data_IF_624056223704
#
_entry.id   IF_624056223704
#
_cell.length_a   1.000
_cell.length_b   1.000
_cell.length_c   1.000
_cell.angle_alpha   90.00
_cell.angle_beta   90.00
_cell.angle_gamma   90.00
#
_symmetry.space_group_name_H-M   'P 1'
#
loop_
_entity.id
_entity.type
_entity.pdbx_description
1 polymer ?
#
# COMPACT_ATOMS: atom_id res chain seq x y z
N UNK A 1 4.57 10.90 -12.00
CA UNK A 1 3.54 10.22 -12.22
C UNK A 1 2.00 11.33 -12.11
N UNK A 2 1.48 11.02 -12.92
CA UNK A 2 0.17 12.22 -13.10
C UNK A 2 -1.06 11.87 -12.74
N UNK A 3 -2.15 11.69 -11.70
CA UNK A 3 -3.42 11.09 -11.84
C UNK A 3 -4.47 10.53 -13.14
N UNK A 4 -5.23 11.59 -12.93
CA UNK A 4 -6.32 10.91 -14.10
C UNK A 4 -6.35 11.75 -15.29
N UNK A 5 -6.04 11.42 -16.60
CA UNK A 5 -5.48 10.07 -16.54
C UNK A 5 -4.70 9.30 -16.18
N UNK A 6 -4.75 8.18 -15.54
CA UNK A 6 -3.23 7.81 -15.04
C UNK A 6 -1.85 7.87 -16.32
N UNK A 7 -1.11 9.01 -15.84
CA UNK A 7 0.33 8.78 -16.81
C UNK A 7 1.67 9.00 -16.59
N UNK A 8 2.29 8.27 -16.89
CA UNK A 8 3.98 8.01 -16.24
C UNK A 8 4.71 8.71 -16.82
N UNK A 9 6.04 8.69 -16.89
CA UNK A 9 6.95 9.44 -16.65
C UNK A 9 8.36 8.58 -16.42
N UNK A 10 8.96 8.18 -17.15
CA UNK A 10 10.32 7.48 -16.60
C UNK A 10 11.52 7.66 -17.51
N UNK A 11 12.12 8.58 -15.99
CA UNK A 11 13.57 9.35 -16.97
C UNK A 11 14.63 8.45 -17.60
N UNK A 12 14.80 8.36 -18.36
CA UNK A 12 16.06 7.49 -19.49
C UNK A 12 15.18 6.10 -19.96
N UNK A 13 13.85 5.90 -19.69
CA UNK A 13 12.99 4.74 -20.37
C UNK A 13 11.86 6.22 -21.75
N UNK A 14 10.90 6.50 -21.18
CA UNK A 14 9.68 7.54 -21.91
C UNK A 14 10.35 8.15 -22.95
N UNK A 15 9.80 8.07 -23.71
CA UNK A 15 10.29 8.85 -25.14
C UNK A 15 10.60 10.64 -24.54
N UNK A 16 11.16 11.28 -24.77
CA UNK A 16 11.64 12.64 -24.46
C UNK A 16 10.34 13.93 -24.14
N UNK A 17 9.86 14.02 -23.54
CA UNK A 17 8.73 14.98 -23.38
C UNK A 17 6.99 14.79 -23.35
N UNK A 18 7.35 13.01 -23.45
CA UNK A 18 6.00 12.47 -23.74
C UNK A 18 5.63 11.64 -22.35
N UNK A 19 4.38 12.03 -22.52
CA UNK A 19 3.84 11.09 -21.18
C UNK A 19 3.09 9.62 -21.70
N UNK A 20 3.53 8.59 -20.88
CA UNK A 20 2.96 7.20 -21.20
C UNK A 20 1.63 7.07 -20.50
N UNK A 21 0.79 6.04 -21.13
CA UNK A 21 -0.36 5.61 -20.24
C UNK A 21 0.13 5.12 -19.37
N UNK A 22 -0.18 4.86 -18.49
CA UNK A 22 0.32 4.03 -17.16
C UNK A 22 -0.20 2.26 -17.60
N UNK A 23 -1.03 2.06 -18.40
CA UNK A 23 -1.16 0.93 -18.81
C UNK A 23 -0.21 -0.08 -19.41
N UNK A 24 0.53 0.70 -20.23
CA UNK A 24 1.85 0.21 -20.98
C UNK A 24 2.93 -0.44 -20.59
N UNK A 25 2.76 -0.25 -18.97
CA UNK A 25 3.87 -0.31 -17.70
C UNK A 25 3.42 -1.43 -16.98
N UNK A 26 2.38 -1.64 -16.80
CA UNK A 26 1.66 -2.46 -16.14
C UNK A 26 2.30 -4.38 -16.22
N UNK A 27 2.43 -4.64 -17.12
CA UNK A 27 3.40 -5.80 -17.66
C UNK A 27 4.69 -6.09 -17.09
N UNK A 28 5.48 -4.83 -16.68
CA UNK A 28 6.45 -5.06 -16.10
C UNK A 28 6.38 -4.36 -15.18
N UNK A 29 5.76 -3.50 -14.34
CA UNK A 29 5.61 -2.68 -12.75
C UNK A 29 4.60 -2.77 -12.10
N UNK A 30 3.62 -4.01 -12.76
CA UNK A 30 2.67 -4.35 -11.96
C UNK A 30 3.05 -5.11 -10.89
N UNK A 31 2.40 -5.10 -8.99
CA UNK A 31 2.74 -6.11 -8.13
C UNK A 31 2.39 -7.52 -8.49
N UNK A 32 3.55 -8.30 -8.42
CA UNK A 32 3.25 -9.81 -8.76
C UNK A 32 2.53 -10.74 -7.73
N UNK A 33 1.77 -10.23 -6.96
CA UNK A 33 0.26 -10.57 -6.53
C UNK A 33 -1.04 -10.29 -7.39
N UNK A 34 -0.92 -8.99 -7.80
CA UNK A 34 -1.81 -8.93 -8.96
C UNK A 34 -2.22 -9.55 -10.19
N UNK A 35 -1.46 -10.09 -10.53
CA UNK A 35 -0.75 -11.44 -11.45
C UNK A 35 -0.94 -12.61 -11.49
N UNK A 36 -0.70 -12.92 -10.66
CA UNK A 36 -0.98 -14.32 -9.43
C UNK A 36 -2.23 -14.39 -9.20
N UNK A 37 -3.26 -13.41 -9.12
CA UNK A 37 -4.60 -13.68 -8.42
C UNK A 37 -5.91 -12.92 -9.14
N UNK A 38 -5.00 -12.37 -10.52
CA UNK A 38 -6.26 -11.67 -11.50
C UNK A 38 -7.30 -12.42 -11.54
N UNK A 39 -7.22 -13.82 -11.92
CA UNK A 39 -8.66 -14.41 -12.86
C UNK A 39 -9.51 -14.35 -11.38
N UNK A 40 -8.77 -14.69 -10.43
CA UNK A 40 -9.61 -15.09 -9.24
C UNK A 40 -9.94 -13.59 -8.08
N UNK A 41 -9.33 -12.76 -8.50
CA UNK A 41 -10.21 -11.33 -8.05
C UNK A 41 -10.74 -10.48 -8.67
N UNK A 42 -11.01 -11.38 -10.40
CA UNK A 42 -11.73 -10.61 -10.96
C UNK A 42 -13.38 -10.59 -10.61
N UNK A 43 -14.11 -9.17 -10.58
CA UNK A 43 -15.53 -9.00 -10.09
C UNK A 43 -15.20 -8.70 -8.34
N UNK A 44 -14.53 -8.74 -7.56
CA UNK A 44 -14.41 -8.42 -6.73
C UNK A 44 -14.37 -7.13 -6.10
N UNK A 45 -15.04 -6.84 -4.84
CA UNK A 45 -15.04 -5.62 -4.48
C UNK A 45 -13.41 -4.79 -4.96
N UNK A 46 -13.91 -3.10 -5.18
CA UNK A 46 -12.66 -2.58 -5.09
C UNK A 46 -11.71 -2.95 -6.44
N UNK A 47 -12.36 -3.29 -7.38
CA UNK A 47 -11.26 -4.17 -8.59
C UNK A 47 -10.63 -4.71 -8.30
N UNK A 48 -10.94 -5.71 -7.34
CA UNK A 48 -10.62 -7.11 -7.07
C UNK A 48 -9.06 -7.04 -5.95
N UNK A 49 -9.38 -5.81 -4.90
CA UNK A 49 -8.56 -5.52 -4.21
C UNK A 49 -9.05 -6.04 -2.66
N UNK A 50 -10.29 -6.41 -2.64
CA UNK A 50 -10.72 -6.93 -1.06
C UNK A 50 -10.60 -8.49 -1.44
N UNK A 51 -10.05 -9.02 -2.44
CA UNK A 51 -10.17 -10.59 -2.67
C UNK A 51 -9.15 -10.87 -2.25
N UNK A 52 -7.66 -9.83 -2.70
CA UNK A 52 -6.50 -9.66 -2.40
C UNK A 52 -5.74 -9.78 -1.24
N UNK A 53 -6.68 -8.54 -0.49
CA UNK A 53 -6.85 -8.47 0.90
C UNK A 53 -6.84 -9.74 1.71
N UNK A 54 -8.26 -10.05 1.56
CA UNK A 54 -8.52 -11.40 2.79
C UNK A 54 -8.07 -12.86 2.20
N UNK A 55 -7.83 -13.00 0.95
CA UNK A 55 -6.47 -14.10 0.64
C UNK A 55 -5.18 -13.87 1.06
N UNK A 56 -4.24 -12.30 1.15
CA UNK A 56 -3.73 -12.23 2.52
C UNK A 56 -3.76 -12.86 3.20
N UNK A 57 -4.46 -11.99 4.04
CA UNK A 57 -5.01 -12.65 5.74
C UNK A 57 -5.29 -14.22 5.81
N UNK A 58 -6.19 -14.68 5.13
CA UNK A 58 -6.32 -16.01 4.90
C UNK A 58 -4.88 -16.84 4.91
N UNK A 59 -4.10 -16.30 3.99
CA UNK A 59 -2.87 -17.37 4.13
C UNK A 59 -2.00 -17.19 5.06
N UNK A 60 -1.87 -15.75 5.55
CA UNK A 60 -1.15 -16.08 7.20
C UNK A 60 -1.28 -16.55 7.90
N UNK A 61 -3.07 -16.48 8.41
CA UNK A 61 -3.13 -17.39 9.29
C UNK A 61 -3.32 -18.82 9.30
N UNK A 62 -3.54 -19.29 8.21
CA UNK A 62 -3.41 -20.82 7.71
C UNK A 62 -1.94 -21.15 7.87
N UNK A 63 -0.64 -20.72 7.41
CA UNK A 63 0.94 -20.73 7.15
C UNK A 63 0.81 -20.49 8.34
N UNK A 64 0.75 -19.29 9.86
CA UNK A 64 1.13 -19.61 10.90
C UNK A 64 2.01 -17.96 10.72
N UNK A 65 1.93 -17.43 9.30
CA UNK A 65 2.65 -16.38 9.22
C UNK A 65 2.26 -14.89 9.98
N UNK A 66 3.13 -14.32 10.10
CA UNK A 66 2.93 -12.50 10.59
C UNK A 66 2.05 -11.89 9.35
N UNK A 67 0.82 -11.03 9.75
CA UNK A 67 0.19 -10.49 8.43
C UNK A 67 0.57 -9.48 7.96
N UNK A 68 0.49 -8.79 7.16
CA UNK A 68 1.27 -8.16 5.91
C UNK A 68 1.05 -6.77 6.54
N UNK A 69 -0.04 -6.47 7.37
CA UNK A 69 -0.19 -5.58 8.39
C UNK A 69 -0.90 -5.94 9.47
N UNK A 70 -0.02 -5.62 10.62
CA UNK A 70 -0.03 -6.13 12.03
C UNK A 70 -1.15 -4.70 12.72
N UNK A 71 -1.19 -5.33 13.96
CA UNK A 71 -2.13 -4.21 15.09
C UNK A 71 -1.42 -2.80 15.04
N UNK A 72 -0.01 -2.62 15.14
CA UNK A 72 0.66 -1.36 15.33
C UNK A 72 0.87 -0.48 14.17
N UNK A 73 0.22 -1.43 12.96
CA UNK A 73 0.37 -0.73 11.89
C UNK A 73 -0.81 0.32 11.68
N UNK A 74 -2.40 -0.55 11.60
CA UNK A 74 -3.82 -0.24 12.24
C UNK A 74 -3.56 0.84 13.43
N UNK A 75 -2.83 0.68 13.91
CA UNK A 75 -2.80 1.80 15.34
C UNK A 75 -2.43 2.99 14.71
N UNK A 76 -1.40 3.15 13.99
CA UNK A 76 -0.55 4.30 13.40
C UNK A 76 -1.56 4.55 12.49
N UNK A 77 -1.98 4.00 11.42
CA UNK A 77 -2.96 4.44 10.43
C UNK A 77 -4.26 5.18 10.99
N UNK A 78 -4.77 5.15 12.07
CA UNK A 78 -5.81 4.93 12.92
C UNK A 78 -5.92 6.33 13.57
N UNK A 79 -4.54 6.91 14.04
CA UNK A 79 -4.14 7.74 14.77
C UNK A 79 -3.89 9.11 13.95
N UNK A 80 -3.43 8.60 12.70
CA UNK A 80 -3.50 10.24 11.97
C UNK A 80 -5.21 10.96 11.58
N UNK A 81 -6.19 10.63 12.14
CA UNK A 81 -6.87 11.22 12.26
C UNK A 81 -7.44 12.26 13.42
N UNK A 82 -6.98 11.59 14.43
CA UNK A 82 -7.03 12.54 15.43
C UNK A 82 -5.98 13.44 15.91
N UNK A 83 -5.11 12.81 15.73
CA UNK A 83 -3.47 13.69 15.73
C UNK A 83 -4.22 15.15 14.72
N UNK A 84 -4.33 14.93 13.54
CA UNK A 84 -4.49 15.63 12.33
C UNK A 84 -6.28 16.56 13.05
N UNK A 85 -7.41 16.02 13.63
CA UNK A 85 -8.40 17.23 13.96
C UNK A 85 -7.37 17.90 15.46
N UNK A 86 -6.39 17.08 16.42
CA UNK A 86 -5.88 17.77 17.10
C UNK A 86 -5.23 19.39 16.55
N UNK A 87 -4.21 19.32 16.05
CA UNK A 87 -3.23 20.02 15.25
C UNK A 87 -3.99 21.28 14.83
N UNK A 88 -5.34 20.87 13.70
CA UNK A 88 -5.83 21.96 13.32
C UNK A 88 -6.60 22.65 14.16
N UNK A 89 -7.38 22.35 15.42
CA UNK A 89 -8.16 23.10 16.71
C UNK A 89 -6.97 23.82 17.71
N UNK A 90 -5.52 23.53 17.42
CA UNK A 90 -4.55 23.88 17.82
C UNK A 90 -3.74 25.05 17.42
N UNK A 91 -4.15 25.43 16.17
CA UNK A 91 -3.17 25.88 14.96
C UNK A 91 -2.42 25.75 14.16
N UNK A 92 -2.81 24.23 13.71
CA UNK A 92 -2.47 23.72 12.77
C UNK A 92 -0.53 23.37 13.68
N UNK A 93 -0.41 23.16 14.24
CA UNK A 93 0.68 23.20 15.13
C UNK A 93 1.12 21.46 14.80
N UNK A 94 2.15 21.49 14.63
CA UNK A 94 2.75 19.63 14.93
C UNK A 94 2.51 19.19 15.76
N UNK A 95 2.39 18.22 15.22
CA UNK A 95 1.48 16.85 16.72
C UNK A 95 2.54 15.58 16.30
N UNK A 96 3.15 15.47 18.14
CA UNK A 96 4.21 14.18 17.96
C UNK A 96 3.14 12.76 17.68
N UNK A 97 3.85 12.02 17.07
CA UNK A 97 2.85 10.89 16.62
C UNK A 97 3.99 10.12 17.49
N UNK A 98 2.90 9.35 18.11
CA UNK A 98 2.99 7.77 19.40
C UNK A 98 3.78 6.75 18.57
N UNK A 99 4.69 6.42 19.00
CA UNK A 99 5.26 5.43 18.68
C UNK A 99 4.70 3.94 19.38
N UNK A 100 3.45 3.64 18.92
CA UNK A 100 3.34 2.58 19.24
C UNK A 100 3.74 0.84 19.52
N UNK A 101 4.68 1.01 18.71
CA UNK A 101 5.85 -0.42 18.68
C UNK A 101 7.08 -0.59 20.05
N UNK A 102 6.93 0.76 20.51
CA UNK A 102 8.19 1.44 21.64
C UNK A 102 9.44 0.96 20.88
N UNK A 103 9.79 1.41 19.63
CA UNK A 103 11.15 1.25 19.39
C UNK A 103 11.37 -0.11 18.66
N UNK A 104 10.31 -0.92 18.46
CA UNK A 104 9.95 -2.08 17.95
C UNK A 104 10.56 -1.98 16.04
N UNK A 105 9.81 -1.00 15.74
CA UNK A 105 9.68 -1.01 13.86
C UNK A 105 11.57 -0.84 13.67
N UNK A 106 12.27 -0.64 14.31
CA UNK A 106 13.51 -0.46 13.74
C UNK A 106 13.93 -1.70 13.99
N UNK A 107 13.60 -2.86 14.13
CA UNK A 107 13.98 -4.29 14.01
C UNK A 107 13.13 -5.20 13.26
N UNK A 108 12.55 -4.58 12.43
CA UNK A 108 11.35 -5.32 11.77
C UNK A 108 12.47 -5.43 10.23
N UNK A 109 11.78 -6.51 10.01
CA UNK A 109 12.52 -7.30 8.40
C UNK A 109 11.75 -5.87 7.37
N UNK A 110 12.70 -5.52 6.36
CA UNK A 110 11.80 -5.37 4.89
C UNK A 110 10.88 -5.73 4.55
N UNK A 111 9.54 -5.57 4.14
CA UNK A 111 8.62 -5.72 3.58
C UNK A 111 9.13 -6.49 2.25
N UNK A 112 9.32 -7.86 2.11
CA UNK A 112 9.47 -8.74 0.58
C UNK A 112 8.26 -8.22 -0.17
N UNK A 113 8.30 -8.70 -1.58
CA UNK A 113 7.81 -8.91 -2.89
C UNK A 113 6.93 -9.41 -2.48
N UNK A 114 5.77 -10.13 -2.22
CA UNK A 114 4.88 -11.28 -2.10
C UNK A 114 4.36 -11.56 -3.22
N UNK A 115 3.86 -13.15 -3.05
CA UNK A 115 3.58 -13.70 -4.08
C UNK A 115 2.31 -14.69 -3.54
N UNK A 116 1.37 -14.96 -4.62
CA UNK A 116 -0.09 -15.54 -4.01
C UNK A 116 0.48 -16.94 -3.33
#
# INVERSE_FOLDING_TARGET
FQGYPHRVYLEGTSPPHRWQEWTELLAEYDHPLWRDLEELSAGAGHGGMDYIEDYRLVKCLREGLPTDMNVYDAAALSAVGPLSEWSVANGSRPADFPDFTRGGWRRYPALEILRA
#
